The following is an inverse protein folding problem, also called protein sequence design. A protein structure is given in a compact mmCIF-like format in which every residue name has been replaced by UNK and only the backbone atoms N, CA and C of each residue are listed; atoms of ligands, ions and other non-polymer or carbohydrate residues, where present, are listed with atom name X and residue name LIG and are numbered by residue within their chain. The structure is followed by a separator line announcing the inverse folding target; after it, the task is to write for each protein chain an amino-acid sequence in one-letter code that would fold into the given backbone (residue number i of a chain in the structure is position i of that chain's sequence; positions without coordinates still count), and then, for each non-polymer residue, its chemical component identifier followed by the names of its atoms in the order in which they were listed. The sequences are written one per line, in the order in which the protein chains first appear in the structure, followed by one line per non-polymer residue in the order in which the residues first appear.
data_IF_020267842371
#
_entry.id   IF_020267842371
#
_cell.length_a   1.000
_cell.length_b   1.000
_cell.length_c   1.000
_cell.angle_alpha   90.00
_cell.angle_beta   90.00
_cell.angle_gamma   90.00
#
_symmetry.space_group_name_H-M   'P 1'
#
loop_
_entity.id
_entity.type
_entity.pdbx_description
1 polymer ?
#
# COMPACT_ATOMS: atom_id res chain seq x y z
N UNK A 1 1.62 8.03 19.81
CA UNK A 1 1.48 8.38 18.20
C UNK A 1 1.57 9.62 17.88
N UNK A 2 2.56 9.54 16.85
CA UNK A 2 2.97 10.95 15.98
C UNK A 2 2.21 12.08 16.11
N UNK A 3 1.74 13.38 15.59
CA UNK A 3 0.98 14.19 15.20
C UNK A 3 0.26 13.73 13.62
N UNK A 4 0.91 13.42 12.93
CA UNK A 4 0.61 12.75 11.50
C UNK A 4 -0.50 11.86 11.58
N UNK A 5 0.05 11.20 12.34
CA UNK A 5 -1.47 9.43 12.99
C UNK A 5 -2.38 9.79 13.49
N UNK A 6 -2.35 10.60 14.52
CA UNK A 6 -3.68 11.39 15.18
C UNK A 6 -4.48 11.59 14.50
N UNK A 7 -4.14 12.46 12.95
CA UNK A 7 -4.56 13.06 12.13
C UNK A 7 -5.42 11.77 10.82
N UNK A 8 -4.23 11.28 10.43
CA UNK A 8 -4.11 10.48 9.55
C UNK A 8 -5.23 8.91 10.06
N UNK A 9 -5.56 8.47 10.55
CA UNK A 9 -6.32 7.84 11.55
C UNK A 9 -7.59 7.72 11.20
N UNK A 10 -8.45 9.01 11.99
CA UNK A 10 -9.25 9.37 12.11
C UNK A 10 -10.32 9.69 10.27
N UNK A 11 -8.93 10.22 9.52
CA UNK A 11 -9.52 10.45 8.09
C UNK A 11 -9.78 9.08 7.36
N UNK A 12 -8.85 7.95 7.53
CA UNK A 12 -8.85 6.75 7.47
C UNK A 12 -10.07 6.22 7.76
N UNK A 13 -10.65 6.20 8.70
CA UNK A 13 -11.79 5.93 9.57
C UNK A 13 -12.80 5.96 9.24
N UNK A 14 -12.77 7.78 8.86
CA UNK A 14 -14.26 8.24 8.42
C UNK A 14 -14.10 7.90 6.59
N UNK A 15 -12.93 7.46 5.95
CA UNK A 15 -13.14 7.52 4.73
C UNK A 15 -13.74 5.70 4.17
N UNK A 16 -13.11 4.77 5.25
CA UNK A 16 -13.84 3.94 5.77
C UNK A 16 -15.36 3.66 5.59
N UNK A 17 -15.84 4.61 6.27
CA UNK A 17 -17.12 4.73 6.57
C UNK A 17 -18.40 5.28 5.49
N UNK A 18 -17.52 6.27 5.10
CA UNK A 18 -17.89 6.68 3.88
C UNK A 18 -18.40 5.94 2.82
N UNK A 19 -17.25 4.82 2.01
CA UNK A 19 -17.80 3.78 0.80
C UNK A 19 -18.24 2.41 1.78
N UNK A 20 -17.94 2.80 2.78
CA UNK A 20 -19.11 1.84 3.36
C UNK A 20 -20.77 1.52 3.63
N UNK A 21 -20.67 2.81 3.74
CA UNK A 21 -22.37 3.80 3.66
C UNK A 21 -22.61 3.91 2.48
N UNK A 22 -21.99 3.85 1.60
CA UNK A 22 -22.22 4.11 -0.01
C UNK A 22 -22.71 3.01 -0.81
N UNK A 23 -21.36 1.62 -0.58
CA UNK A 23 -21.70 0.32 -0.68
C UNK A 23 -22.79 0.15 -0.24
N UNK A 24 -23.51 0.10 0.60
CA UNK A 24 -25.11 -0.37 1.44
C UNK A 24 -26.15 0.14 1.03
N UNK A 25 -26.14 1.47 1.08
CA UNK A 25 -27.50 2.26 0.67
C UNK A 25 -27.56 2.60 -0.75
N UNK A 26 -26.07 2.83 -1.65
CA UNK A 26 -26.60 2.99 -2.87
C UNK A 26 -25.75 1.87 -3.85
N UNK A 27 -25.43 0.78 -4.14
CA UNK A 27 -24.40 -0.01 -4.25
C UNK A 27 -24.29 0.53 -6.26
N UNK A 28 -24.84 0.57 -6.70
CA UNK A 28 -24.93 1.12 -8.11
C UNK A 28 -23.77 2.53 -8.18
N UNK A 29 -24.18 3.60 -7.53
CA UNK A 29 -23.14 4.89 -7.15
C UNK A 29 -21.77 4.33 -6.93
N UNK A 30 -21.81 3.46 -5.65
CA UNK A 30 -20.81 3.05 -5.30
C UNK A 30 -19.38 2.41 -6.29
N UNK A 31 -20.54 1.34 -6.80
CA UNK A 31 -19.33 0.67 -8.39
C UNK A 31 -19.35 1.79 -9.41
N UNK A 32 -19.91 2.12 -10.01
CA UNK A 32 -20.02 3.03 -11.49
C UNK A 32 -19.32 4.27 -11.09
N UNK A 33 -19.18 5.22 -9.69
CA UNK A 33 -18.61 6.32 -9.78
C UNK A 33 -17.67 5.90 -8.79
N UNK A 34 -18.01 5.59 -7.24
CA UNK A 34 -16.66 5.76 -6.81
C UNK A 34 -15.56 4.41 -6.94
N UNK A 35 -16.10 3.35 -7.68
CA UNK A 35 -14.92 2.43 -7.52
C UNK A 35 -14.43 1.84 -8.91
N UNK A 36 -15.00 2.35 -9.73
CA UNK A 36 -14.55 2.15 -11.02
C UNK A 36 -13.37 2.95 -11.98
N UNK A 37 -13.13 1.69 -12.69
CA UNK A 37 -11.21 2.88 -13.35
C UNK A 37 -11.47 3.92 -13.48
N UNK A 38 -10.65 4.48 -13.13
CA UNK A 38 -10.35 6.22 -13.30
C UNK A 38 -11.17 6.42 -12.12
N UNK A 39 -11.79 5.93 -11.04
CA UNK A 39 -12.55 6.38 -9.84
C UNK A 39 -11.88 7.27 -8.73
N UNK A 40 -12.39 7.78 -8.03
CA UNK A 40 -11.76 8.74 -6.54
C UNK A 40 -10.96 7.28 -6.04
N UNK A 41 -11.74 6.25 -5.83
CA UNK A 41 -11.18 5.08 -4.89
C UNK A 41 -9.11 5.24 -5.67
N UNK A 42 -9.43 4.57 -6.37
CA UNK A 42 -8.13 4.93 -7.27
C UNK A 42 -7.33 5.63 -7.29
N UNK A 43 -8.21 7.02 -7.88
CA UNK A 43 -6.85 8.34 -7.40
C UNK A 43 -6.07 8.36 -6.02
N UNK A 44 -7.02 8.06 -4.82
CA UNK A 44 -6.69 7.98 -3.83
C UNK A 44 -5.70 7.16 -3.64
N UNK A 45 -5.50 5.88 -3.79
CA UNK A 45 -4.32 4.99 -4.12
C UNK A 45 -3.37 5.25 -4.67
N UNK A 46 -2.89 5.83 -6.18
CA UNK A 46 -2.73 6.20 -6.38
C UNK A 46 -1.91 7.59 -5.52
N UNK A 47 -2.61 8.40 -5.44
CA UNK A 47 -1.97 9.45 -4.48
C UNK A 47 -1.32 9.00 -3.25
N UNK A 48 -1.52 7.76 -2.27
CA UNK A 48 -0.94 7.32 -1.47
C UNK A 48 0.02 7.08 -1.72
N UNK A 49 0.07 5.79 -2.74
CA UNK A 49 1.53 5.03 -3.35
C UNK A 49 2.26 5.93 -3.53
N UNK A 50 2.10 7.30 -4.05
CA UNK A 50 2.68 8.37 -4.75
C UNK A 50 3.71 9.20 -3.59
N UNK A 51 3.14 9.08 -2.68
CA UNK A 51 3.59 9.76 -1.37
C UNK A 51 4.20 8.90 -1.00
N UNK A 52 4.45 7.93 -0.63
CA UNK A 52 5.34 6.47 0.10
C UNK A 52 6.17 6.68 -0.91
N UNK A 53 6.11 6.81 -1.98
CA UNK A 53 7.70 6.77 -2.69
C UNK A 53 8.27 7.81 -2.71
N UNK A 54 7.37 9.20 -2.85
CA UNK A 54 8.46 10.51 -2.24
C UNK A 54 9.22 10.34 -1.23
N UNK A 55 8.74 9.93 0.18
CA UNK A 55 9.12 9.82 1.49
C UNK A 55 10.42 8.31 1.56
N UNK A 56 10.04 7.48 0.75
CA UNK A 56 11.36 6.63 0.48
C UNK A 56 12.60 7.17 -0.55
N UNK A 57 12.33 8.31 -1.47
CA UNK A 57 13.19 8.83 -2.07
C UNK A 57 13.95 9.76 -1.18
N UNK A 58 12.95 11.03 -0.32
CA UNK A 58 13.64 11.46 0.60
C UNK A 58 14.46 11.21 1.61
N UNK A 59 14.37 10.48 2.69
CA UNK A 59 14.54 9.61 3.22
C UNK A 59 15.70 8.99 2.98
N UNK A 60 16.13 8.50 1.89
CA UNK A 60 16.81 7.76 0.95
C UNK A 60 18.49 9.09 1.19
N UNK A 61 17.75 10.38 0.44
CA UNK A 61 18.92 11.25 0.37
C UNK A 61 19.08 12.30 1.53
N UNK A 62 18.40 11.97 2.59
CA UNK A 62 18.54 12.99 4.00
C UNK A 62 19.48 11.89 4.78
N UNK A 63 19.34 10.42 4.59
CA UNK A 63 19.52 9.66 5.69
C UNK A 63 21.16 9.01 5.37
N UNK A 64 21.58 8.83 3.93
CA UNK A 64 22.67 8.31 2.89
C UNK A 64 23.51 8.63 3.99
N UNK A 65 24.29 9.89 4.26
CA UNK A 65 25.38 10.49 4.96
C UNK A 65 25.62 9.59 6.24
N UNK A 66 24.54 8.94 6.99
CA UNK A 66 24.44 8.84 8.29
C UNK A 66 24.15 7.29 8.66
N UNK A 67 23.35 6.52 7.60
CA UNK A 67 23.28 5.16 7.16
C UNK A 67 23.92 4.07 6.65
N UNK A 68 24.73 4.81 5.56
CA UNK A 68 25.37 4.45 4.22
C UNK A 68 24.45 3.74 3.25
N UNK A 69 25.54 3.77 2.39
CA UNK A 69 24.86 3.43 1.02
C UNK A 69 23.81 2.57 0.86
N UNK A 70 24.00 1.47 1.65
CA UNK A 70 22.70 -0.23 1.38
C UNK A 70 21.41 0.30 1.71
N UNK A 71 21.71 1.21 3.18
CA UNK A 71 20.15 1.51 3.52
C UNK A 71 19.66 2.57 2.26
N UNK A 72 20.41 3.92 1.97
CA UNK A 72 19.77 4.29 0.35
C UNK A 72 19.40 3.70 -0.25
N UNK A 73 19.93 2.99 -0.70
CA UNK A 73 19.83 2.01 -2.01
C UNK A 73 18.09 0.71 -1.55
N UNK A 74 18.40 0.38 -0.60
CA UNK A 74 17.22 -0.30 -0.30
C UNK A 74 16.34 1.10 -0.32
N UNK A 75 15.80 2.23 0.36
CA UNK A 75 15.28 2.81 0.73
C UNK A 75 14.70 3.12 -0.84
N UNK A 76 15.84 3.42 -1.93
CA UNK A 76 15.12 3.85 -3.17
C UNK A 76 14.40 3.03 -4.23
N UNK A 77 14.83 1.33 -3.61
CA UNK A 77 14.32 0.33 -4.45
C UNK A 77 12.75 0.37 -3.77
N UNK A 78 12.44 0.77 -2.44
CA UNK A 78 11.29 0.44 -1.81
C UNK A 78 10.41 1.76 -2.53
N UNK A 79 10.96 2.88 -2.97
CA UNK A 79 10.40 3.68 -3.75
C UNK A 79 10.01 3.28 -4.78
N UNK A 80 11.05 2.86 -5.76
CA UNK A 80 10.44 2.54 -7.05
C UNK A 80 9.46 1.49 -7.17
N UNK A 81 9.46 0.98 -5.79
CA UNK A 81 8.50 -0.39 -6.01
C UNK A 81 6.87 0.23 -5.55
N UNK A 82 6.53 1.31 -4.79
CA UNK A 82 5.79 2.10 -4.66
C UNK A 82 5.20 2.86 -6.17
N UNK A 83 6.28 3.64 -6.65
CA UNK A 83 5.74 3.85 -7.92
C UNK A 83 5.37 2.93 -9.14
N UNK A 84 5.64 1.84 -8.90
CA UNK A 84 5.75 0.87 -10.18
C UNK A 84 3.96 0.84 -9.59
N UNK A 85 3.68 0.01 -8.44
CA UNK A 85 2.30 0.08 -7.92
C UNK A 85 1.28 1.13 -8.42
N UNK A 86 1.81 2.30 -8.22
CA UNK A 86 0.99 3.54 -8.35
C UNK A 86 0.72 3.90 -10.24
N UNK A 87 1.81 3.67 -10.74
CA UNK A 87 1.73 2.81 -12.11
C UNK A 87 1.06 2.09 -12.84
N UNK A 88 0.85 1.15 -12.04
CA UNK A 88 -0.40 -0.17 -12.46
C UNK A 88 -1.52 -0.06 -11.96
N UNK A 89 -1.94 0.94 -10.86
CA UNK A 89 -3.14 1.16 -10.38
C UNK A 89 -4.57 1.31 -11.17
N UNK A 90 -4.05 2.50 -12.71
CA UNK A 90 -4.87 3.00 -13.69
C UNK A 90 -3.94 2.53 -15.09
N UNK A 91 -5.08 1.95 -16.12
CA UNK A 91 -4.36 2.02 -17.52
C UNK A 91 -4.17 3.73 -18.29
N UNK A 92 -2.67 4.11 -17.43
CA UNK A 92 -2.13 5.39 -18.08
C UNK A 92 -2.38 5.98 -19.56
N UNK A 93 -2.09 4.49 -20.55
CA UNK A 93 -1.92 4.85 -21.97
C UNK A 93 -3.22 5.02 -22.26
N UNK A 94 -4.31 4.43 -21.63
CA UNK A 94 -5.75 4.55 -22.55
C UNK A 94 -6.64 5.81 -21.78
N UNK A 95 -6.22 6.11 -20.77
CA UNK A 95 -6.54 7.58 -19.79
C UNK A 95 -6.11 8.34 -20.03
N UNK A 96 -4.95 8.94 -20.81
CA UNK A 96 -3.73 9.96 -21.09
C UNK A 96 -3.91 9.75 -22.30
N UNK A 97 -3.66 8.84 -23.33
CA UNK A 97 -3.27 9.09 -24.49
C UNK A 97 -3.95 8.43 -25.35
N UNK A 98 -5.57 7.89 -25.00
CA UNK A 98 -6.38 7.02 -25.67
C UNK A 98 -5.79 5.54 -26.17
N UNK A 99 -4.45 5.53 -26.13
CA UNK A 99 -4.01 3.80 -26.89
C UNK A 99 -4.89 3.16 -27.01
N UNK A 100 -4.90 2.54 -28.03
CA UNK A 100 -5.70 1.12 -27.82
C UNK A 100 -4.64 -0.05 -27.23
N UNK A 101 -5.62 -0.49 -26.48
CA UNK A 101 -4.71 -1.94 -25.61
C UNK A 101 -4.27 -2.61 -26.74
N UNK A 102 -2.86 -3.11 -26.67
CA UNK A 102 -2.19 -3.87 -27.99
C UNK A 102 -3.05 -5.18 -27.64
N UNK A 103 -3.06 -6.12 -28.92
CA UNK A 103 -3.48 -7.23 -29.53
C UNK A 103 -2.60 -8.49 -27.75
N UNK A 104 -1.85 -8.47 -28.13
CA UNK A 104 -0.91 -9.31 -27.14
C UNK A 104 -1.54 -9.21 -25.49
N UNK A 105 -2.26 -7.71 -24.96
CA UNK A 105 -2.67 -7.93 -23.69
C UNK A 105 -4.03 -7.53 -24.09
N UNK A 106 -4.79 -7.37 -24.43
CA UNK A 106 -6.30 -7.28 -24.71
C UNK A 106 -6.99 -9.05 -24.62
N UNK A 107 -6.09 -9.65 -25.35
CA UNK A 107 -6.26 -11.13 -25.25
C UNK A 107 -6.05 -11.74 -23.72
N UNK A 108 -5.64 -11.65 -23.00
CA UNK A 108 -4.93 -11.61 -21.81
C UNK A 108 -4.84 -10.49 -20.56
N UNK A 109 -5.98 -9.65 -20.85
CA UNK A 109 -6.44 -8.65 -19.68
C UNK A 109 -7.94 -8.94 -19.30
N UNK A 110 -8.40 -9.04 -18.58
CA UNK A 110 -9.85 -9.22 -17.87
C UNK A 110 -10.65 -8.50 -18.59
N UNK A 111 -10.16 -6.93 -18.29
CA UNK A 111 -10.84 -5.85 -18.58
C UNK A 111 -10.46 -4.98 -20.22
N UNK A 112 -9.84 -5.85 -20.94
CA UNK A 112 -8.76 -5.14 -21.93
C UNK A 112 -8.10 -3.81 -21.79
N UNK A 113 -7.45 -3.52 -20.69
CA UNK A 113 -6.48 -2.44 -20.04
C UNK A 113 -5.40 -2.65 -20.49
N UNK A 114 -4.77 -1.69 -20.61
CA UNK A 114 -3.25 -1.58 -20.56
C UNK A 114 -2.03 -2.47 -19.04
N UNK A 115 -2.87 -2.17 -18.21
CA UNK A 115 -2.52 -2.61 -17.30
C UNK A 115 -2.31 -3.64 -16.47
N UNK A 116 -1.16 -4.27 -15.48
CA UNK A 116 -0.84 -5.21 -15.63
C UNK A 116 -1.49 -6.01 -14.74
N UNK A 117 -2.25 -5.74 -13.86
CA UNK A 117 -2.83 -5.87 -12.24
C UNK A 117 -4.33 -6.63 -13.26
N UNK A 118 -4.84 -6.45 -14.20
CA UNK A 118 -5.94 -7.27 -14.79
C UNK A 118 -5.45 -8.34 -15.38
N UNK A 119 -3.98 -8.79 -15.65
CA UNK A 119 -3.86 -9.51 -16.37
C UNK A 119 -4.46 -11.37 -16.05
N UNK A 120 -4.62 -12.07 -16.73
CA UNK A 120 -4.91 -13.60 -16.60
C UNK A 120 -3.69 -14.22 -16.89
N UNK A 121 -3.59 -15.10 -15.76
CA UNK A 121 -2.16 -16.19 -15.89
C UNK A 121 -3.15 -17.18 -15.55
N UNK A 122 -2.68 -18.49 -16.55
CA UNK A 122 -3.65 -20.05 -16.50
C UNK A 122 -5.26 -19.68 -15.79
N UNK A 123 -5.81 -18.91 -16.03
CA UNK A 123 -7.14 -18.64 -15.82
C UNK A 123 -7.60 -17.52 -14.79
N UNK A 124 -6.74 -17.16 -14.01
CA UNK A 124 -6.70 -16.42 -12.48
C UNK A 124 -6.44 -14.84 -12.93
N UNK A 125 -7.15 -14.02 -12.85
CA UNK A 125 -6.55 -12.53 -12.58
C UNK A 125 -5.44 -12.37 -11.99
N UNK A 126 -4.92 -11.53 -12.39
CA UNK A 126 -3.20 -11.35 -11.26
C UNK A 126 -3.73 -10.45 -9.89
N UNK A 127 -5.02 -9.65 -9.60
CA UNK A 127 -5.20 -9.49 -9.20
C UNK A 127 -5.56 -9.90 -8.05
N UNK A 128 -6.98 -11.41 -8.58
CA UNK A 128 -7.18 -12.09 -7.26
C UNK A 128 -6.00 -12.72 -6.83
N UNK A 129 -5.21 -13.22 -7.45
CA UNK A 129 -4.17 -13.90 -7.07
C UNK A 129 -3.24 -13.41 -5.88
N UNK A 130 -2.58 -12.08 -6.23
CA UNK A 130 -2.10 -10.87 -5.90
C UNK A 130 -2.89 -10.10 -4.20
N UNK A 131 -4.21 -10.15 -4.49
CA UNK A 131 -4.68 -9.23 -3.53
C UNK A 131 -5.52 -9.87 -2.81
N UNK A 132 -5.99 -11.47 -3.38
CA UNK A 132 -7.05 -12.17 -2.56
C UNK A 132 -6.41 -12.62 -1.67
N UNK A 133 -5.08 -13.64 -2.05
CA UNK A 133 -4.42 -14.25 -1.04
C UNK A 133 -2.98 -13.96 -0.77
N UNK A 134 -2.15 -13.36 -1.62
CA UNK A 134 -0.76 -13.33 -1.43
C UNK A 134 -0.53 -11.98 -0.46
N UNK A 135 -1.08 -11.48 -0.79
CA UNK A 135 -1.40 -9.86 0.14
C UNK A 135 -1.42 -9.86 1.29
N UNK A 136 -2.62 -10.45 1.40
CA UNK A 136 -3.12 -10.76 2.31
C UNK A 136 -2.39 -11.67 3.61
N UNK A 137 -1.55 -12.92 3.23
CA UNK A 137 -0.63 -14.15 4.20
C UNK A 137 0.70 -13.21 4.35
N UNK A 138 1.53 -13.00 3.20
CA UNK A 138 2.02 -12.09 3.05
C UNK A 138 2.25 -10.59 4.58
N UNK A 139 1.37 -9.85 3.85
CA UNK A 139 1.26 -8.83 4.91
C UNK A 139 0.85 -9.35 6.47
N UNK A 140 0.23 -10.02 6.50
CA UNK A 140 -0.22 -10.79 8.44
C UNK A 140 0.94 -10.92 8.67
N UNK A 141 1.68 -12.06 7.79
CA UNK A 141 2.79 -12.85 8.45
C UNK A 141 4.13 -11.42 8.79
N UNK A 142 4.23 -10.46 8.05
CA UNK A 142 4.86 -9.09 7.97
C UNK A 142 4.65 -8.52 8.92
N UNK A 143 3.25 -8.18 9.45
CA UNK A 143 2.67 -7.04 10.46
C UNK A 143 2.86 -7.53 12.54
N UNK A 144 2.55 -9.06 12.59
CA UNK A 144 2.56 -9.90 13.26
C UNK A 144 4.51 -10.39 13.62
N UNK A 145 4.36 -11.14 12.25
CA UNK A 145 5.87 -12.37 12.77
C UNK A 145 6.81 -11.44 13.01
N UNK A 146 7.10 -10.91 11.50
CA UNK A 146 8.42 -9.71 11.77
C UNK A 146 8.44 -9.14 12.88
N UNK A 147 7.47 -8.35 13.35
CA UNK A 147 7.84 -7.40 14.50
C UNK A 147 8.24 -8.27 15.76
N UNK A 148 7.50 -9.56 16.19
CA UNK A 148 7.27 -10.47 16.82
C UNK A 148 9.10 -10.37 17.13
N UNK A 149 9.77 -11.38 16.24
CA UNK A 149 11.20 -11.91 16.07
C UNK A 149 12.05 -10.57 16.61
N UNK A 150 11.83 -9.07 15.68
CA UNK A 150 12.66 -8.37 15.88
C UNK A 150 13.17 -7.72 17.62
N UNK A 151 12.30 -8.50 18.04
CA UNK A 151 12.08 -8.16 19.88
C UNK A 151 13.15 -9.21 20.53
N UNK A 152 13.03 -10.16 19.78
CA UNK A 152 13.98 -11.28 20.26
C UNK A 152 15.07 -11.83 19.56
N UNK A 153 15.40 -11.78 17.99
CA UNK A 153 16.86 -12.32 17.75
C UNK A 153 17.31 -11.00 16.94
N UNK A 154 18.95 -10.87 18.15
CA UNK A 154 19.53 -10.09 17.08
C UNK A 154 19.60 -9.72 15.88
N UNK A 155 20.25 -10.84 15.40
CA UNK A 155 20.23 -11.35 13.48
C UNK A 155 19.50 -10.65 12.92
N UNK A 156 17.88 -10.78 13.73
CA UNK A 156 16.85 -10.09 12.44
C UNK A 156 17.22 -8.84 12.48
N UNK A 157 16.93 -8.43 14.20
CA UNK A 157 17.24 -6.88 14.15
C UNK A 157 18.21 -6.29 12.93
N UNK A 158 19.56 -7.17 13.12
CA UNK A 158 20.64 -6.21 12.13
C UNK A 158 20.01 -6.48 10.71
N UNK A 159 19.70 -7.50 10.31
CA UNK A 159 19.04 -7.60 8.87
C UNK A 159 18.46 -6.53 8.67
N UNK A 160 17.13 -6.89 9.06
CA UNK A 160 15.93 -5.84 9.45
C UNK A 160 16.58 -4.07 9.15
N UNK A 161 17.41 -3.60 10.30
CA UNK A 161 18.03 -2.31 10.32
C UNK A 161 19.17 -2.20 9.26
N UNK A 162 19.88 -2.65 8.42
CA UNK A 162 20.41 -2.91 7.71
C UNK A 162 19.83 -2.86 6.23
N UNK A 163 18.81 -3.57 6.01
CA UNK A 163 18.42 -3.44 5.00
C UNK A 163 17.07 -2.28 4.73
N UNK A 164 16.93 -1.52 5.45
CA UNK A 164 16.16 -0.33 5.50
C UNK A 164 14.72 -0.79 5.48
N UNK A 165 14.64 -1.99 6.54
CA UNK A 165 13.11 -2.69 6.44
C UNK A 165 12.12 -1.78 7.46
N UNK A 166 11.45 -1.01 6.83
CA UNK A 166 10.81 -0.57 8.18
C UNK A 166 9.65 -1.54 9.27
N UNK A 167 9.20 -1.63 10.47
CA UNK A 167 7.97 -2.44 10.79
C UNK A 167 6.93 -1.88 11.57
N UNK A 168 5.97 -2.71 11.36
CA UNK A 168 4.49 -2.22 12.18
C UNK A 168 4.48 -1.95 13.49
N UNK A 169 4.36 -0.96 13.99
CA UNK A 169 3.69 -0.62 15.54
C UNK A 169 2.82 -1.64 15.95
N UNK A 170 2.02 -1.46 17.31
CA UNK A 170 1.40 -2.24 17.44
C UNK A 170 0.14 -1.72 16.95
N UNK A 171 -0.10 0.07 16.63
CA UNK A 171 -0.94 0.83 16.66
C UNK A 171 -1.71 0.69 15.07
N UNK A 172 -0.41 0.07 13.96
CA UNK A 172 -0.72 0.18 12.79
C UNK A 172 -0.94 -1.53 12.71
N UNK A 173 -0.63 -2.17 13.19
CA UNK A 173 -1.40 -3.85 13.40
C UNK A 173 -2.36 -4.14 13.94
N UNK A 174 -2.70 -3.36 15.07
CA UNK A 174 -4.29 -3.00 15.08
C UNK A 174 -5.30 -2.33 13.82
N UNK A 175 -5.15 -1.28 13.77
CA UNK A 175 -5.54 -0.97 12.73
C UNK A 175 -5.35 -1.53 11.23
N UNK A 176 -4.74 -2.35 10.70
CA UNK A 176 -5.16 -3.51 9.91
C UNK A 176 -5.77 -4.32 9.84
N UNK A 177 -5.77 -5.04 11.58
CA UNK A 177 -6.08 -5.97 12.11
C UNK A 177 -8.39 -5.43 12.05
N UNK A 178 -8.73 -4.54 12.83
CA UNK A 178 -9.74 -3.67 12.54
C UNK A 178 -10.35 -3.42 11.18
N UNK A 179 -9.65 -2.93 10.41
CA UNK A 179 -10.07 -2.73 9.05
C UNK A 179 -10.01 -3.91 7.90
N UNK A 180 -9.20 -4.89 8.20
CA UNK A 180 -9.59 -6.10 7.60
C UNK A 180 -11.09 -6.87 8.39
N UNK A 181 -11.37 -6.25 9.75
CA UNK A 181 -13.12 -6.62 10.17
C UNK A 181 -14.00 -5.76 9.51
N UNK A 182 -13.83 -4.35 9.07
CA UNK A 182 -14.64 -3.39 8.91
C UNK A 182 -14.69 -3.74 6.96
N UNK A 183 -14.33 -4.67 6.50
CA UNK A 183 -14.51 -4.81 5.22
C UNK A 183 -14.94 -6.10 5.17
N UNK A 184 -15.33 -6.75 5.86
CA UNK A 184 -16.56 -7.58 5.95
C UNK A 184 -17.90 -6.74 6.02
N UNK A 185 -18.21 -5.83 6.61
CA UNK A 185 -19.39 -5.43 6.29
C UNK A 185 -19.61 -4.26 4.88
N UNK A 186 -18.93 -4.61 4.02
CA UNK A 186 -18.94 -3.77 2.39
C UNK A 186 -19.63 -4.88 1.52
N UNK A 187 -21.10 -5.03 1.14
CA UNK A 187 -21.76 -5.75 0.77
C UNK A 187 -21.72 -5.67 -0.93
N UNK A 188 -20.16 -5.65 -1.68
CA UNK A 188 -19.70 -5.52 -2.63
C UNK A 188 -18.74 -6.26 -3.34
N UNK A 189 -18.39 -6.80 -4.47
CA UNK A 189 -17.22 -7.62 -5.00
C UNK A 189 -16.24 -6.34 -4.75
N UNK A 190 -16.34 -5.21 -5.58
CA UNK A 190 -15.50 -4.61 -5.44
C UNK A 190 -14.61 -3.84 -4.16
N UNK A 191 -15.34 -4.26 -2.65
CA UNK A 191 -14.75 -4.04 -1.41
C UNK A 191 -13.42 -4.26 -1.16
N UNK A 192 -12.45 -5.31 -2.12
CA UNK A 192 -10.84 -5.38 -2.65
C UNK A 192 -10.38 -3.71 -2.49
N UNK A 193 -10.53 -2.76 -3.09
CA UNK A 193 -10.95 -1.59 -3.81
C UNK A 193 -10.16 -0.73 -2.36
N UNK A 194 -11.26 -0.94 -1.72
CA UNK A 194 -11.24 -0.23 -0.39
C UNK A 194 -10.54 -0.28 0.35
N UNK A 195 -10.24 -2.25 0.61
CA UNK A 195 -8.94 -2.54 1.54
C UNK A 195 -7.72 -2.24 0.97
N UNK A 196 -7.41 -1.93 -0.54
CA UNK A 196 -6.39 -1.68 -1.17
C UNK A 196 -6.20 -0.38 -0.75
N UNK A 197 -7.01 0.70 -0.55
CA UNK A 197 -6.44 1.71 -0.39
C UNK A 197 -5.80 1.84 1.40
N UNK A 198 -6.81 1.01 1.96
CA UNK A 198 -6.63 1.01 3.88
C UNK A 198 -5.21 0.50 4.10
N UNK A 199 -4.75 -0.78 3.30
CA UNK A 199 -3.74 -1.33 3.25
C UNK A 199 -2.39 -0.18 2.81
N UNK A 200 -2.50 0.24 2.27
CA UNK A 200 -1.34 1.53 1.25
C UNK A 200 -1.35 2.64 2.21
N UNK A 201 -2.68 3.02 3.10
CA UNK A 201 -2.60 4.11 3.76
C UNK A 201 -1.74 3.64 5.13
N UNK A 202 -1.83 2.14 5.46
CA UNK A 202 -1.05 1.89 6.81
C UNK A 202 -0.07 1.87 6.66
N UNK A 203 0.74 1.68 5.50
CA UNK A 203 1.75 1.25 5.02
C UNK A 203 2.45 3.04 4.64
N UNK A 204 1.70 3.72 4.49
CA UNK A 204 1.93 4.83 4.68
C UNK A 204 2.61 5.25 6.21
N UNK A 205 1.52 5.08 6.83
CA UNK A 205 1.58 5.53 8.47
C UNK A 205 3.34 4.45 9.36
N UNK A 206 2.81 3.38 8.55
CA UNK A 206 4.33 2.46 9.01
C UNK A 206 5.66 3.09 8.31
N UNK A 207 5.97 3.17 7.08
CA UNK A 207 7.00 3.92 6.61
C UNK A 207 7.32 5.66 7.11
N UNK A 208 5.87 6.04 7.73
CA UNK A 208 5.90 7.49 8.89
C UNK A 208 6.67 7.26 9.74
N UNK A 209 6.00 6.65 10.83
CA UNK A 209 6.69 6.07 11.60
C UNK A 209 6.92 4.66 12.22
N UNK A 210 7.84 3.68 11.80
CA UNK A 210 7.70 2.46 12.19
C UNK A 210 8.19 2.42 13.37
N UNK A 211 8.05 1.25 14.00
CA UNK A 211 8.73 0.71 15.14
C UNK A 211 10.11 0.73 15.35
N UNK A 212 10.97 0.14 14.48
CA UNK A 212 12.53 0.90 14.11
C UNK A 212 13.14 2.13 13.75
N UNK A 213 12.16 3.47 14.21
CA UNK A 213 11.99 4.41 13.55
C UNK A 213 13.75 5.39 14.21
N UNK A 214 14.36 4.77 15.12
CA UNK A 214 15.64 5.12 15.31
C UNK A 214 16.17 4.93 13.54
N UNK A 215 16.56 3.83 13.30
CA UNK A 215 17.04 3.93 12.05
C UNK A 215 17.07 4.91 10.74
N UNK A 216 15.66 5.23 10.88
CA UNK A 216 14.61 6.05 10.41
C UNK A 216 14.68 7.58 10.37
N UNK A 217 15.46 8.31 11.67
CA UNK A 217 15.28 9.36 11.91
C UNK A 217 16.66 9.53 11.88
N UNK A 218 16.81 11.44 12.22
CA UNK A 218 18.45 12.05 12.56
C UNK A 218 18.49 12.24 13.67
N UNK A 219 17.16 12.38 14.82
CA UNK A 219 17.21 12.26 16.10
C UNK A 219 17.94 11.07 16.96
N UNK A 220 18.27 10.24 16.43
CA UNK A 220 18.64 9.08 16.88
C UNK A 220 20.36 9.47 16.89
N UNK A 221 20.94 9.83 15.87
CA UNK A 221 22.21 10.32 15.50
C UNK A 221 22.69 11.36 16.30
N UNK A 222 21.81 12.33 16.77
CA UNK A 222 22.41 13.43 18.04
C UNK A 222 22.03 12.89 19.52
N UNK A 223 22.82 11.72 19.96
CA UNK A 223 23.15 11.53 21.66
C UNK A 223 24.25 11.81 22.13
#
# INVERSE_FOLDING_TARGET
MKLFEKVMYPVLVLLIFFYMYHARNNPMYFESELAVEGGPLQWLIISTLLFASVMCFYRASILKPFRGGVFAACSVFTGIVFLAFALDEMSWGQIIFHYPTPEFIRVRNALGEMNIRHLVIAGFEITDIIFTLGIKILATLYFIVLPFFYSRLEQIKNFVNRFAIPLPRYTQTGAYAVAAILMSFIPSALRYIVFELVFYWILVLMMYNPLNDEVFSRKSLVR
#
